data_IF_530439590020
#
_entry.id   IF_530439590020
#
_cell.length_a   1.000
_cell.length_b   1.000
_cell.length_c   1.000
_cell.angle_alpha   90.00
_cell.angle_beta   90.00
_cell.angle_gamma   90.00
#
_symmetry.space_group_name_H-M   'P 1'
#
loop_
_entity.id
_entity.type
_entity.pdbx_description
1 polymer ?
#
# COMPACT_ATOMS: atom_id res chain seq x y z
N UNK A 1 -9.44 -10.27 -9.09
CA UNK A 1 -10.50 -9.89 -7.48
C UNK A 1 -11.20 -8.80 -7.89
N UNK A 2 -11.34 -7.83 -9.00
CA UNK A 2 -12.37 -6.79 -9.49
C UNK A 2 -13.94 -7.41 -9.57
N UNK A 3 -13.90 -8.36 -10.23
CA UNK A 3 -15.04 -9.10 -10.60
C UNK A 3 -16.45 -9.73 -9.84
N UNK A 4 -15.57 -9.81 -8.07
CA UNK A 4 -16.19 -11.02 -7.71
C UNK A 4 -16.63 -9.63 -6.92
N UNK A 5 -16.05 -7.89 -6.44
CA UNK A 5 -16.24 -7.19 -5.90
C UNK A 5 -17.40 -6.29 -6.45
N UNK A 6 -17.59 -6.56 -8.03
CA UNK A 6 -18.87 -6.14 -8.83
C UNK A 6 -20.11 -6.86 -8.71
N UNK A 7 -19.51 -8.37 -8.34
CA UNK A 7 -20.98 -9.34 -8.49
C UNK A 7 -21.29 -8.80 -6.33
N UNK A 8 -20.49 -8.39 -5.67
CA UNK A 8 -20.88 -8.59 -4.11
C UNK A 8 -21.19 -7.29 -3.90
N UNK A 9 -21.00 -5.92 -4.89
CA UNK A 9 -21.49 -5.00 -4.83
C UNK A 9 -22.92 -4.58 -4.76
N UNK A 10 -23.51 -5.61 -6.32
CA UNK A 10 -24.97 -5.34 -6.49
C UNK A 10 -25.73 -5.78 -5.13
N UNK A 11 -25.64 -6.52 -4.41
CA UNK A 11 -26.13 -6.77 -2.96
C UNK A 11 -26.11 -6.03 -1.88
N UNK A 12 -25.07 -5.25 -2.22
CA UNK A 12 -24.57 -4.62 -0.67
C UNK A 12 -25.04 -3.05 -0.86
N UNK A 13 -25.42 -2.83 -1.73
CA UNK A 13 -25.53 -1.19 -2.11
C UNK A 13 -25.77 -0.20 -1.72
N UNK A 14 -27.02 -0.31 -0.55
CA UNK A 14 -27.35 0.44 0.06
C UNK A 14 -26.94 0.67 1.52
N UNK A 15 -25.72 -0.47 2.07
CA UNK A 15 -25.40 -0.66 3.52
C UNK A 15 -24.10 0.13 3.45
N UNK A 16 -23.54 -0.11 2.75
CA UNK A 16 -21.32 0.43 1.98
C UNK A 16 -21.55 2.05 2.54
N UNK A 17 -22.40 2.70 1.71
CA UNK A 17 -21.96 4.09 1.41
C UNK A 17 -21.59 5.03 2.25
N UNK A 18 -21.91 4.99 3.92
CA UNK A 18 -21.99 5.95 4.58
C UNK A 18 -20.20 5.43 5.40
N UNK A 19 -19.88 4.14 5.50
CA UNK A 19 -19.37 4.01 6.13
C UNK A 19 -17.56 3.47 5.22
N UNK A 20 -17.36 3.61 4.27
CA UNK A 20 -16.27 3.32 3.25
C UNK A 20 -15.20 4.35 3.75
N UNK A 21 -15.63 5.98 3.65
CA UNK A 21 -14.79 6.79 3.61
C UNK A 21 -14.12 6.77 5.05
N UNK A 22 -14.43 6.29 6.31
CA UNK A 22 -14.04 6.43 7.12
C UNK A 22 -12.67 5.36 7.59
N UNK A 23 -13.29 4.15 7.00
CA UNK A 23 -12.64 2.72 6.51
C UNK A 23 -11.49 3.33 5.62
N UNK A 24 -11.47 3.67 4.78
CA UNK A 24 -10.63 4.10 3.76
C UNK A 24 -9.15 5.31 4.41
N UNK A 25 -9.97 6.27 4.45
CA UNK A 25 -8.82 7.12 5.88
C UNK A 25 -8.28 6.56 6.85
N UNK A 26 -9.00 5.49 7.47
CA UNK A 26 -8.16 5.35 8.95
C UNK A 26 -7.01 4.13 8.25
N UNK A 27 -7.51 3.33 6.96
CA UNK A 27 -6.57 2.42 6.45
C UNK A 27 -5.18 3.10 5.73
N UNK A 28 -5.72 3.91 4.67
CA UNK A 28 -4.79 4.98 4.13
C UNK A 28 -3.35 5.49 5.09
N UNK A 29 -4.16 5.75 6.11
CA UNK A 29 -3.38 7.19 6.72
C UNK A 29 -2.52 6.15 7.94
N UNK A 30 -3.29 4.81 8.38
CA UNK A 30 -2.29 4.12 9.01
C UNK A 30 -1.44 3.13 8.33
N UNK A 31 -1.59 3.03 7.27
CA UNK A 31 -0.41 2.46 6.62
C UNK A 31 0.57 3.12 5.48
N UNK A 32 0.25 4.91 5.26
CA UNK A 32 1.10 5.82 5.07
C UNK A 32 1.85 6.07 6.44
N UNK A 33 1.44 6.38 7.49
CA UNK A 33 1.68 6.05 8.84
C UNK A 33 3.46 5.35 9.30
N UNK A 34 2.69 4.31 8.96
CA UNK A 34 3.41 2.87 8.97
C UNK A 34 4.88 3.14 7.95
N UNK A 35 4.51 3.25 6.61
CA UNK A 35 5.38 3.49 5.53
C UNK A 35 6.81 4.94 6.14
N UNK A 36 6.39 5.53 6.77
CA UNK A 36 6.85 6.73 6.99
C UNK A 36 7.52 6.16 8.04
N UNK A 37 6.98 6.17 9.24
CA UNK A 37 8.05 5.39 10.57
C UNK A 37 8.97 4.14 10.10
N UNK A 38 8.54 3.48 9.15
CA UNK A 38 9.49 2.08 8.86
C UNK A 38 10.76 2.78 7.87
N UNK A 39 10.26 3.85 6.80
CA UNK A 39 11.88 4.45 6.68
C UNK A 39 12.46 5.19 7.42
N UNK A 40 12.47 6.15 8.34
CA UNK A 40 12.96 6.48 9.35
C UNK A 40 13.36 5.49 9.90
N UNK A 41 13.16 4.20 10.92
CA UNK A 41 13.42 3.90 11.39
C UNK A 41 15.00 3.23 10.85
N UNK A 42 14.55 2.51 9.20
CA UNK A 42 15.52 1.94 8.70
C UNK A 42 16.97 2.83 8.49
N UNK A 43 16.55 4.29 8.49
CA UNK A 43 18.11 5.66 8.76
C UNK A 43 18.22 5.40 10.07
N UNK A 44 18.03 5.00 10.79
CA UNK A 44 18.14 4.94 12.46
C UNK A 44 19.09 3.57 12.89
N UNK A 45 18.57 2.36 11.83
CA UNK A 45 19.43 1.11 12.20
C UNK A 45 20.61 1.28 11.25
N UNK A 46 20.81 1.68 10.06
CA UNK A 46 21.30 1.97 9.26
C UNK A 46 22.88 2.11 9.98
N UNK A 47 22.79 3.90 10.58
CA UNK A 47 23.33 4.26 11.41
C UNK A 47 23.62 3.60 13.28
N UNK A 48 23.36 3.36 13.15
CA UNK A 48 23.91 1.72 14.69
C UNK A 48 24.07 0.95 13.98
N UNK A 49 23.70 0.13 12.80
CA UNK A 49 25.05 -0.82 11.98
C UNK A 49 26.17 -0.17 11.74
N UNK A 50 26.87 0.97 11.63
CA UNK A 50 27.51 1.63 11.14
C UNK A 50 28.45 1.64 12.51
N UNK A 51 28.06 1.84 13.80
CA UNK A 51 28.35 1.88 15.11
C UNK A 51 28.81 0.90 15.23
N UNK A 52 27.53 -0.28 15.61
CA UNK A 52 28.31 -1.83 15.63
C UNK A 52 29.07 -2.80 14.94
N UNK A 53 28.78 -1.97 13.77
CA UNK A 53 30.35 -2.43 12.82
C UNK A 53 31.82 -2.69 13.29
N UNK A 54 32.20 -1.72 14.49
CA UNK A 54 33.05 -1.85 14.89
C UNK A 54 32.67 -2.54 16.24
N UNK A 55 31.90 -3.36 16.51
CA UNK A 55 31.28 -4.30 18.01
C UNK A 55 30.86 -5.61 17.42
N UNK A 56 31.12 -5.69 16.21
CA UNK A 56 30.43 -7.16 15.59
C UNK A 56 31.22 -7.96 15.60
N UNK A 57 32.49 -7.99 15.39
CA UNK A 57 33.77 -9.01 14.83
C UNK A 57 33.44 -10.04 15.94
N UNK A 58 32.76 -10.28 16.84
CA UNK A 58 32.86 -11.67 17.92
C UNK A 58 31.60 -12.55 17.62
N UNK A 59 30.66 -11.97 16.44
CA UNK A 59 29.01 -12.75 17.18
C UNK A 59 28.55 -13.28 15.78
N UNK A 60 29.57 -14.27 15.29
CA UNK A 60 28.88 -15.01 13.98
C UNK A 60 28.48 -16.09 13.67
N UNK A 61 28.39 -16.70 15.00
CA UNK A 61 27.74 -17.91 15.02
C UNK A 61 25.85 -17.67 15.30
N UNK A 62 25.45 -16.64 15.61
CA UNK A 62 24.09 -16.27 15.99
C UNK A 62 23.37 -15.54 14.17
N UNK A 63 24.17 -15.59 13.61
CA UNK A 63 23.13 -15.04 12.51
C UNK A 63 23.05 -16.24 11.64
N UNK A 64 23.76 -16.90 11.74
CA UNK A 64 22.85 -18.50 10.82
C UNK A 64 21.36 -19.23 11.48
N UNK A 65 21.18 -19.24 12.60
CA UNK A 65 20.19 -19.62 12.99
C UNK A 65 19.06 -18.14 13.04
N UNK A 66 19.14 -16.61 12.45
CA UNK A 66 18.28 -16.04 12.20
C UNK A 66 17.93 -15.92 10.87
N UNK A 67 18.97 -16.24 10.24
CA UNK A 67 18.60 -16.47 8.66
C UNK A 67 17.11 -17.26 7.99
N UNK A 68 17.52 -18.47 8.81
CA UNK A 68 16.31 -19.46 8.97
C UNK A 68 14.86 -19.23 9.29
N UNK A 69 14.89 -18.20 10.22
CA UNK A 69 13.55 -17.33 10.38
C UNK A 69 13.15 -16.51 9.37
N UNK A 70 14.36 -16.06 9.03
CA UNK A 70 13.86 -14.91 8.33
C UNK A 70 12.74 -15.19 6.81
N UNK A 71 13.30 -16.45 6.53
CA UNK A 71 12.07 -17.10 5.42
C UNK A 71 10.70 -17.41 5.54
N UNK A 72 11.11 -17.93 6.81
CA UNK A 72 9.61 -18.71 7.27
C UNK A 72 8.37 -17.02 7.59
N UNK A 73 8.92 -16.23 8.22
CA UNK A 73 8.16 -14.73 8.48
C UNK A 73 7.35 -14.02 7.19
N UNK A 74 8.52 -14.76 5.67
CA UNK A 74 8.07 -13.88 4.78
C UNK A 74 7.33 -14.63 3.66
N UNK A 75 6.84 -15.79 3.92
CA UNK A 75 5.55 -16.41 3.00
C UNK A 75 3.97 -15.60 3.96
N UNK A 76 4.55 -15.40 4.75
CA UNK A 76 3.31 -14.95 5.96
C UNK A 76 3.13 -13.76 5.87
N UNK A 77 4.26 -12.90 5.45
CA UNK A 77 4.11 -11.58 4.90
C UNK A 77 3.82 -11.66 3.32
N UNK A 78 4.13 -12.37 2.45
CA UNK A 78 3.86 -11.93 1.31
C UNK A 78 1.95 -12.68 0.99
N UNK A 79 1.58 -13.70 1.68
CA UNK A 79 0.43 -13.85 2.11
C UNK A 79 -0.74 -12.54 2.56
N UNK A 80 -0.32 -12.21 3.47
CA UNK A 80 -0.68 -11.18 3.95
C UNK A 80 -1.09 -9.83 3.08
N UNK A 81 0.13 -9.65 2.55
CA UNK A 81 0.04 -8.05 1.15
C UNK A 81 -0.49 -9.01 0.52
N UNK A 82 -0.85 -9.96 -0.18
CA UNK A 82 -1.48 -10.62 -1.36
C UNK A 82 -3.27 -11.00 -1.04
N UNK A 83 -3.44 -10.83 0.41
CA UNK A 83 -4.86 -10.52 1.20
C UNK A 83 -5.16 -9.06 1.14
N UNK A 84 -4.15 -8.15 1.89
CA UNK A 84 -4.34 -6.90 1.40
C UNK A 84 -4.62 -5.88 0.04
N UNK A 85 -3.60 -6.58 -0.79
CA UNK A 85 -3.73 -5.98 -2.46
C UNK A 85 -5.39 -5.96 -2.68
N UNK A 86 -5.87 -7.51 -2.26
CA UNK A 86 -6.88 -8.58 -3.04
C UNK A 86 -8.17 -7.62 -2.11
N UNK A 87 -8.13 -7.20 -1.26
CA UNK A 87 -9.43 -6.12 -0.33
C UNK A 87 -9.49 -4.66 -0.93
N UNK A 88 -8.46 -4.29 -1.33
CA UNK A 88 -8.27 -2.99 -1.95
C UNK A 88 -8.93 -3.31 -3.27
N UNK A 89 -8.35 -3.93 -4.04
CA UNK A 89 -9.01 -4.26 -5.36
C UNK A 89 -10.39 -5.10 -5.62
N UNK A 90 -10.62 -5.12 -4.66
CA UNK A 90 -12.28 -5.52 -4.38
C UNK A 90 -13.11 -4.53 -4.66
N UNK A 91 -12.53 -3.07 -3.26
CA UNK A 91 -13.15 -1.95 -3.10
C UNK A 91 -13.82 -1.11 -4.02
N UNK A 92 -12.40 -1.27 -4.92
CA UNK A 92 -12.36 -0.78 -6.85
C UNK A 92 -13.86 -1.36 -7.45
N UNK A 93 -13.64 -2.64 -7.12
CA UNK A 93 -14.72 -3.41 -8.24
C UNK A 93 -16.14 -2.97 -8.02
N UNK A 94 -16.08 -2.76 -6.59
CA UNK A 94 -17.18 -2.41 -5.82
C UNK A 94 -18.03 -1.32 -5.90
N UNK A 95 -16.92 -0.51 -6.08
CA UNK A 95 -17.49 1.12 -6.64
C UNK A 95 -18.03 1.03 -8.23
N UNK A 96 -17.28 0.48 -8.66
CA UNK A 96 -17.38 0.33 -10.43
C UNK A 96 -19.24 -0.15 -10.77
N UNK A 97 -18.98 -1.16 -9.37
CA UNK A 97 -20.52 -1.81 -9.93
C UNK A 97 -21.68 -0.35 -9.45
N UNK A 98 -21.43 0.46 -8.75
CA UNK A 98 -22.37 1.58 -8.45
C UNK A 98 -22.22 2.78 -9.12
N UNK A 99 -21.03 2.90 -10.22
CA UNK A 99 -21.41 3.67 -10.97
C UNK A 99 -21.62 2.67 -12.51
N UNK A 100 -22.18 1.90 -12.74
CA UNK A 100 -22.88 1.57 -13.51
C UNK A 100 -22.12 1.55 -14.60
N UNK A 101 -20.56 1.78 -14.54
CA UNK A 101 -19.52 1.43 -15.60
C UNK A 101 -19.57 0.13 -16.05
N UNK A 102 -19.23 -0.38 -17.47
CA UNK A 102 -18.83 -1.43 -17.98
C UNK A 102 -17.81 -2.08 -17.41
N UNK A 103 -18.09 -3.10 -16.65
CA UNK A 103 -16.95 -3.72 -16.16
C UNK A 103 -15.71 -4.33 -16.63
N UNK A 104 -16.22 -4.76 -18.10
CA UNK A 104 -14.79 -5.34 -18.96
C UNK A 104 -13.75 -4.73 -19.40
N UNK A 105 -14.84 -3.35 -20.03
CA UNK A 105 -13.75 -1.85 -20.78
C UNK A 105 -12.59 -1.42 -19.30
N UNK A 106 -13.41 -1.49 -18.32
CA UNK A 106 -12.24 -1.04 -17.14
C UNK A 106 -11.28 -2.10 -16.73
N UNK A 107 -12.07 -3.12 -16.52
CA UNK A 107 -10.67 -4.17 -15.99
C UNK A 107 -9.53 -4.72 -17.12
N UNK A 108 -9.95 -4.30 -18.44
CA UNK A 108 -8.95 -4.19 -19.88
C UNK A 108 -7.88 -3.29 -19.16
N UNK A 109 -8.51 -1.88 -19.49
CA UNK A 109 -7.46 -0.78 -18.87
C UNK A 109 -7.23 -1.26 -17.57
N UNK A 110 -7.67 -1.24 -16.91
CA UNK A 110 -6.84 -1.11 -15.37
C UNK A 110 -5.26 -2.04 -15.64
N UNK A 111 -5.65 -3.13 -16.29
CA UNK A 111 -4.62 -4.65 -16.61
C UNK A 111 -3.72 -4.36 -17.29
N UNK A 112 -3.79 -3.68 -18.32
CA UNK A 112 -3.10 -2.73 -19.04
C UNK A 112 -2.09 -1.92 -19.07
N UNK A 113 -2.66 -1.01 -17.91
CA UNK A 113 -2.35 -0.03 -17.29
C UNK A 113 -1.04 -0.46 -16.50
N UNK A 114 -1.78 -1.25 -15.31
CA UNK A 114 -1.33 -2.08 -14.19
C UNK A 114 0.15 -2.89 -14.80
N UNK A 115 -0.08 -3.82 -16.04
CA UNK A 115 0.94 -4.57 -16.64
C UNK A 115 2.19 -3.75 -16.92
N UNK A 116 2.20 -2.52 -17.35
CA UNK A 116 2.91 -1.13 -18.37
C UNK A 116 3.35 -0.45 -16.72
N UNK A 117 2.65 0.02 -16.08
CA UNK A 117 3.43 0.40 -15.05
C UNK A 117 4.38 -1.02 -14.28
N UNK A 118 4.17 -1.67 -13.57
CA UNK A 118 5.26 -2.99 -12.74
C UNK A 118 6.16 -2.96 -13.97
N UNK A 119 6.09 -3.73 -15.18
CA UNK A 119 7.06 -3.47 -15.89
C UNK A 119 7.99 -2.39 -16.52
N UNK A 120 7.51 -1.12 -16.17
CA UNK A 120 8.65 0.12 -16.41
C UNK A 120 9.05 -0.02 -14.63
N UNK A 121 8.35 0.11 -13.91
CA UNK A 121 8.41 -0.16 -12.24
C UNK A 121 9.82 -1.62 -11.69
N UNK A 122 9.49 -2.40 -12.56
CA UNK A 122 10.37 -3.50 -12.12
C UNK A 122 11.96 -2.69 -12.86
N UNK A 123 12.04 -2.61 -14.03
CA UNK A 123 13.16 -1.68 -14.96
C UNK A 123 13.87 -1.01 -14.07
N UNK A 124 13.16 0.09 -14.05
CA UNK A 124 13.30 1.67 -13.38
C UNK A 124 14.16 1.07 -11.86
N UNK A 125 12.91 0.13 -10.97
CA UNK A 125 13.69 -0.28 -9.61
C UNK A 125 14.82 -1.05 -9.62
N UNK A 126 15.06 -1.60 -10.55
CA UNK A 126 16.43 -2.71 -10.53
C UNK A 126 17.57 -1.53 -10.58
N UNK A 127 17.35 -0.27 -11.36
CA UNK A 127 18.46 1.03 -11.64
C UNK A 127 18.83 2.00 -10.44
N UNK A 128 17.56 1.93 -10.24
CA UNK A 128 17.51 3.19 -9.13
C UNK A 128 17.20 2.66 -7.78
N UNK A 129 16.87 1.38 -7.46
CA UNK A 129 16.64 0.70 -5.80
C UNK A 129 17.35 0.94 -4.97
N UNK A 130 18.49 0.83 -4.88
CA UNK A 130 19.69 1.75 -3.55
C UNK A 130 20.12 2.90 -3.33
N UNK A 131 19.58 3.84 -4.40
CA UNK A 131 19.59 5.19 -4.17
C UNK A 131 18.09 6.12 -3.76
N UNK A 132 17.29 5.05 -4.05
CA UNK A 132 15.83 6.09 -3.56
C UNK A 132 14.68 5.04 -2.35
N UNK A 133 15.48 3.75 -2.17
CA UNK A 133 14.39 2.88 -1.17
C UNK A 133 14.13 3.60 -0.23
N UNK A 134 14.68 4.58 0.83
CA UNK A 134 14.61 5.05 2.13
C UNK A 134 13.15 6.89 1.54
N UNK A 135 13.74 7.12 0.36
CA UNK A 135 12.88 8.35 -0.49
C UNK A 135 11.65 7.92 -0.90
N UNK A 136 11.39 6.63 -1.41
CA UNK A 136 10.28 5.68 -2.24
C UNK A 136 9.40 5.88 -0.96
N UNK A 137 10.12 5.11 -0.19
CA UNK A 137 8.75 4.58 1.00
C UNK A 137 8.39 6.28 1.75
N UNK A 138 8.84 7.28 2.15
CA UNK A 138 8.53 8.42 2.80
C UNK A 138 7.34 9.21 1.37
N UNK A 139 7.76 8.98 0.47
CA UNK A 139 6.98 9.86 -0.62
C UNK A 139 5.33 8.83 -1.15
N UNK A 140 5.86 7.66 -0.42
CA UNK A 140 4.64 6.57 -0.92
C UNK A 140 4.00 6.84 0.56
N UNK A 141 4.58 6.69 1.27
CA UNK A 141 3.81 7.06 2.89
C UNK A 141 2.29 8.57 2.74
N UNK A 142 3.86 9.69 2.43
CA UNK A 142 2.95 10.81 2.12
C UNK A 142 1.85 10.86 1.23
N UNK A 143 2.07 10.33 -0.13
CA UNK A 143 1.06 10.19 -0.82
C UNK A 143 -0.16 9.62 -0.29
N UNK A 144 0.02 8.47 0.11
CA UNK A 144 -1.17 7.24 0.79
C UNK A 144 -2.10 8.33 1.69
N UNK A 145 -1.37 9.40 2.76
CA UNK A 145 -1.88 9.68 3.74
C UNK A 145 -2.80 10.94 3.23
N UNK A 146 -2.28 11.86 2.16
CA UNK A 146 -2.72 12.67 1.39
C UNK A 146 -4.04 12.37 0.35
N UNK A 147 -3.92 10.76 0.05
CA UNK A 147 -5.33 10.86 -0.68
C UNK A 147 -5.73 10.21 0.37
N UNK A 148 -5.77 9.91 2.01
CA UNK A 148 -6.78 9.44 2.35
C UNK A 148 -7.45 10.80 3.06
N UNK A 149 -6.75 12.10 3.43
CA UNK A 149 -7.41 12.78 3.94
C UNK A 149 -8.19 13.96 2.70
N UNK A 150 -7.69 13.34 1.23
CA UNK A 150 -8.73 13.83 0.24
C UNK A 150 -9.92 13.33 0.20
N UNK A 151 -10.35 11.90 0.53
CA UNK A 151 -11.14 11.47 0.70
C UNK A 151 -12.41 11.29 1.81
N UNK A 152 -11.59 12.09 2.72
CA UNK A 152 -12.33 12.55 4.11
C UNK A 152 -12.91 13.60 3.72
N UNK A 153 -12.29 14.73 3.29
CA UNK A 153 -12.17 16.08 2.86
C UNK A 153 -13.82 16.00 1.76
N UNK A 154 -13.24 15.52 0.78
CA UNK A 154 -14.61 15.59 -0.14
C UNK A 154 -15.67 14.49 0.39
N UNK A 155 -15.66 14.03 1.25
CA UNK A 155 -17.31 13.45 1.75
C UNK A 155 -17.63 14.07 3.13
N UNK A 156 -17.29 14.57 3.80
CA UNK A 156 -17.44 15.97 5.12
C UNK A 156 -17.67 17.02 4.71
N UNK A 157 -17.95 17.38 3.07
CA UNK A 157 -18.39 18.72 2.96
C UNK A 157 -17.58 20.12 2.72
N UNK A 158 -16.43 19.92 3.50
CA UNK A 158 -15.57 20.88 3.88
C UNK A 158 -15.37 21.78 2.72
N UNK A 159 -14.71 20.62 1.19
CA UNK A 159 -14.83 21.54 0.39
C UNK A 159 -15.86 22.34 -0.32
N UNK A 160 -16.82 22.02 -0.41
CA UNK A 160 -18.02 22.70 -0.90
C UNK A 160 -18.13 24.30 -0.23
N UNK A 161 -17.72 24.10 1.24
CA UNK A 161 -17.58 25.07 2.07
C UNK A 161 -16.69 26.14 1.75
N UNK A 162 -16.02 25.84 1.34
CA UNK A 162 -14.47 26.38 1.16
C UNK A 162 -14.51 27.31 -0.02
N UNK A 163 -15.27 26.52 -1.04
CA UNK A 163 -15.26 27.34 -2.43
C UNK A 163 -16.28 27.75 -3.21
N UNK A 164 -17.08 27.95 -1.73
CA UNK A 164 -19.08 28.42 -2.02
C UNK A 164 -18.61 30.20 -1.31
#
# INVERSE_FOLDING_TARGET
MPLIGWGAGRYFADYIKAFDHWIAFILLSFIGGKMIFEALKEDDEEKAEVAVSMEVSKNKEREFANMKRKEELSAKNLTVLAIATSIDALAVGVSFAFLGISIVQTIIIIGIITFVLCFLGVIIGEKLGDIFKNYAEIVGGVILILIGINILLEHTGIIEKLFS
#
